data_IF_869487576963
#
_entry.id   IF_869487576963
#
_cell.length_a   1.000
_cell.length_b   1.000
_cell.length_c   1.000
_cell.angle_alpha   90.00
_cell.angle_beta   90.00
_cell.angle_gamma   90.00
#
_symmetry.space_group_name_H-M   'P 1'
#
loop_
_entity.id
_entity.type
_entity.pdbx_description
1 polymer ?
#
# COMPACT_ATOMS: atom_id res chain seq x y z
N UNK A 1 8.99 17.27 -20.59
CA UNK A 1 7.65 16.46 -21.23
C UNK A 1 7.79 15.73 -22.80
N UNK A 2 8.02 14.83 -23.12
CA UNK A 2 7.92 14.23 -24.19
C UNK A 2 6.66 13.06 -24.62
N UNK A 3 5.97 13.19 -25.13
CA UNK A 3 5.16 11.79 -25.55
C UNK A 3 5.89 10.39 -26.22
N UNK A 4 6.27 9.56 -25.43
CA UNK A 4 6.64 8.14 -26.53
C UNK A 4 5.89 7.69 -27.58
N UNK A 5 6.71 7.50 -28.72
CA UNK A 5 5.60 6.69 -29.52
C UNK A 5 5.73 4.54 -28.89
N UNK A 6 4.81 4.29 -29.21
CA UNK A 6 5.25 2.87 -29.11
C UNK A 6 6.03 2.01 -29.95
N UNK A 7 5.99 2.26 -31.01
CA UNK A 7 7.10 2.09 -31.59
C UNK A 7 8.76 1.88 -31.04
N UNK A 8 8.88 2.74 -29.73
CA UNK A 8 9.80 3.37 -29.03
C UNK A 8 10.09 2.50 -27.68
N UNK A 9 9.10 1.48 -28.12
CA UNK A 9 8.81 0.82 -26.74
C UNK A 9 9.27 -0.90 -26.99
N UNK A 10 9.58 -1.57 -26.36
CA UNK A 10 10.25 -3.10 -26.31
C UNK A 10 8.74 -3.70 -26.89
N UNK A 11 8.91 -4.83 -26.97
CA UNK A 11 6.99 -5.86 -27.32
C UNK A 11 6.81 -6.19 -26.09
N UNK A 12 7.51 -6.64 -25.08
CA UNK A 12 6.87 -6.89 -23.77
C UNK A 12 6.17 -5.87 -22.84
N UNK A 13 6.42 -4.04 -22.90
CA UNK A 13 5.70 -3.19 -22.85
C UNK A 13 4.85 -3.08 -23.43
N UNK A 14 4.41 -3.05 -24.77
CA UNK A 14 3.94 -2.94 -25.85
C UNK A 14 2.34 -4.18 -25.60
N UNK A 15 3.00 -5.56 -24.97
CA UNK A 15 1.81 -6.46 -25.12
C UNK A 15 1.42 -6.00 -23.47
N UNK A 16 2.01 -5.35 -22.45
CA UNK A 16 1.47 -4.84 -21.08
C UNK A 16 0.50 -4.01 -21.45
N UNK A 17 0.78 -2.75 -21.92
CA UNK A 17 0.05 -2.05 -22.55
C UNK A 17 -1.19 -2.32 -22.74
N UNK A 18 -1.63 -3.04 -24.34
CA UNK A 18 -2.71 -3.63 -25.36
C UNK A 18 -3.24 -4.78 -23.92
N UNK A 19 -2.55 -5.42 -23.03
CA UNK A 19 -3.25 -5.92 -22.19
C UNK A 19 -4.19 -5.29 -20.96
N UNK A 20 -3.64 -4.14 -20.74
CA UNK A 20 -4.33 -3.34 -19.59
C UNK A 20 -5.17 -2.58 -20.22
N UNK A 21 -4.96 -2.12 -20.96
CA UNK A 21 -6.16 -1.17 -22.24
C UNK A 21 -7.35 -2.09 -22.38
N UNK A 22 -7.15 -3.21 -22.90
CA UNK A 22 -8.22 -4.39 -23.15
C UNK A 22 -8.87 -4.80 -21.98
N UNK A 23 -8.29 -5.18 -20.76
CA UNK A 23 -8.73 -6.12 -20.15
C UNK A 23 -9.79 -5.05 -18.97
N UNK A 24 -9.35 -3.53 -18.89
CA UNK A 24 -9.86 -2.60 -17.99
C UNK A 24 -10.15 -1.43 -18.76
N UNK A 25 -10.83 -1.58 -20.06
CA UNK A 25 -11.26 -0.51 -21.34
C UNK A 25 -10.59 1.10 -21.08
N UNK A 26 -9.15 1.28 -20.81
CA UNK A 26 -8.46 2.55 -20.83
C UNK A 26 -7.37 2.18 -21.39
N UNK A 27 -6.97 3.84 -21.42
CA UNK A 27 -5.89 4.30 -22.90
C UNK A 27 -4.93 4.81 -22.15
N UNK A 28 -3.71 4.04 -22.15
CA UNK A 28 -2.37 4.56 -21.75
C UNK A 28 -1.41 5.39 -22.64
N UNK A 29 -1.07 6.58 -21.99
CA UNK A 29 0.16 7.59 -22.63
C UNK A 29 0.90 7.36 -22.03
N UNK A 30 2.15 7.37 -22.43
CA UNK A 30 3.92 7.64 -21.79
C UNK A 30 4.23 8.29 -22.60
N UNK A 31 4.72 8.92 -21.37
CA UNK A 31 5.91 10.12 -21.67
C UNK A 31 7.00 10.43 -21.02
N UNK A 32 7.76 10.60 -21.39
CA UNK A 32 9.77 10.82 -21.02
C UNK A 32 9.51 12.13 -20.41
N UNK A 33 10.44 12.32 -18.97
CA UNK A 33 10.74 13.62 -18.31
C UNK A 33 11.86 13.60 -17.80
N UNK A 34 13.15 12.95 -18.82
CA UNK A 34 14.22 12.32 -18.30
C UNK A 34 14.93 13.26 -17.27
N UNK A 35 15.72 12.94 -16.30
CA UNK A 35 16.25 13.17 -15.74
C UNK A 35 17.65 12.53 -14.98
N UNK A 36 18.92 13.01 -14.93
CA UNK A 36 20.13 12.67 -14.55
C UNK A 36 19.59 11.54 -12.55
N UNK A 37 20.23 10.50 -13.14
CA UNK A 37 19.87 9.71 -11.88
C UNK A 37 20.98 8.90 -11.05
N UNK A 38 21.62 8.93 -9.68
CA UNK A 38 22.50 7.96 -9.34
C UNK A 38 22.41 6.62 -9.38
N UNK A 39 21.13 6.44 -8.76
CA UNK A 39 21.17 4.97 -8.80
C UNK A 39 19.39 4.63 -9.57
N UNK A 40 19.33 3.47 -9.80
CA UNK A 40 18.12 3.15 -10.25
C UNK A 40 17.23 2.99 -8.59
N UNK A 41 16.00 3.66 -8.61
CA UNK A 41 14.76 3.64 -7.31
C UNK A 41 13.42 3.10 -7.93
N UNK A 42 12.22 2.74 -7.35
CA UNK A 42 11.07 2.88 -8.31
C UNK A 42 10.10 3.65 -7.84
N UNK A 43 10.96 4.95 -7.57
CA UNK A 43 10.32 6.10 -7.87
C UNK A 43 10.06 7.11 -9.30
N UNK A 44 10.99 6.34 -10.04
CA UNK A 44 11.44 6.69 -11.01
C UNK A 44 10.28 6.80 -12.30
N UNK A 45 8.93 6.33 -11.95
CA UNK A 45 8.26 6.33 -12.98
C UNK A 45 6.92 6.82 -12.32
N UNK A 46 5.81 7.38 -12.40
CA UNK A 46 4.52 7.34 -12.39
C UNK A 46 3.86 7.62 -12.84
N UNK A 47 2.28 7.35 -12.56
CA UNK A 47 1.02 7.49 -13.58
C UNK A 47 -0.04 8.20 -12.50
N UNK A 48 -0.95 8.72 -13.36
CA UNK A 48 -2.44 9.35 -13.52
C UNK A 48 -3.82 8.83 -14.38
N UNK A 49 -4.95 8.00 -13.31
CA UNK A 49 -5.65 8.12 -13.95
C UNK A 49 -6.92 9.02 -14.13
N UNK A 50 -7.17 9.36 -14.83
CA UNK A 50 -8.11 10.14 -15.37
C UNK A 50 -9.25 9.58 -16.41
N UNK A 51 -10.32 9.43 -15.87
CA UNK A 51 -11.51 8.75 -16.17
C UNK A 51 -11.08 7.27 -17.36
N UNK A 52 -11.12 7.49 -18.20
CA UNK A 52 -10.42 6.50 -19.05
C UNK A 52 -9.05 6.66 -19.90
N UNK A 53 -8.29 7.61 -19.45
CA UNK A 53 -7.24 7.69 -19.94
C UNK A 53 -5.86 7.66 -18.76
N UNK A 54 -5.02 7.31 -19.08
CA UNK A 54 -4.18 6.71 -17.80
C UNK A 54 -2.25 7.15 -18.49
N UNK A 55 -2.23 8.27 -17.92
CA UNK A 55 -0.93 9.24 -17.87
C UNK A 55 0.11 8.36 -17.42
N UNK A 56 0.89 7.79 -18.00
CA UNK A 56 2.42 7.36 -17.44
C UNK A 56 3.81 8.33 -17.64
N UNK A 57 4.56 8.64 -16.64
CA UNK A 57 5.55 9.63 -16.81
C UNK A 57 7.13 9.04 -16.21
N UNK A 58 7.68 8.59 -17.25
CA UNK A 58 8.77 7.75 -16.73
C UNK A 58 10.73 8.95 -16.71
N UNK A 59 11.11 8.74 -15.93
CA UNK A 59 12.18 10.27 -15.52
C UNK A 59 13.29 9.15 -15.74
N UNK A 60 13.24 8.12 -15.35
CA UNK A 60 14.82 7.11 -15.89
C UNK A 60 15.03 6.50 -17.26
N UNK A 61 16.17 7.42 -18.31
CA UNK A 61 16.30 7.21 -19.25
C UNK A 61 17.04 5.90 -19.24
N UNK A 62 17.52 5.71 -19.06
CA UNK A 62 18.84 4.25 -18.67
C UNK A 62 18.25 2.74 -18.57
N UNK A 63 17.53 3.17 -17.55
CA UNK A 63 16.14 1.94 -17.04
C UNK A 63 15.04 2.05 -17.71
N UNK A 64 14.86 3.13 -18.47
CA UNK A 64 13.34 3.09 -19.25
C UNK A 64 12.30 1.75 -19.28
N UNK A 65 13.17 0.75 -19.28
CA UNK A 65 12.31 -0.74 -19.96
C UNK A 65 11.77 -1.42 -18.59
N UNK A 66 12.58 -1.36 -17.54
CA UNK A 66 12.18 -1.90 -16.11
C UNK A 66 11.32 -0.88 -15.85
N UNK A 67 11.72 0.44 -15.32
CA UNK A 67 11.04 1.44 -14.48
C UNK A 67 9.34 1.57 -15.31
N UNK A 68 9.28 1.33 -16.39
CA UNK A 68 7.97 1.55 -17.38
C UNK A 68 7.52 -0.36 -17.06
N UNK A 69 7.98 -1.00 -16.94
CA UNK A 69 7.14 -2.81 -16.56
C UNK A 69 6.96 -2.47 -15.58
N UNK A 70 7.36 -2.06 -14.28
CA UNK A 70 7.50 -2.11 -12.90
C UNK A 70 6.43 -0.84 -12.79
N UNK A 71 5.99 0.11 -13.20
CA UNK A 71 4.74 1.00 -13.32
C UNK A 71 3.61 0.73 -13.95
N UNK A 72 4.01 -0.40 -14.98
CA UNK A 72 2.32 -1.08 -15.78
C UNK A 72 2.06 -1.77 -15.19
N UNK A 73 2.87 -2.64 -14.02
CA UNK A 73 2.63 -3.80 -13.06
C UNK A 73 1.34 -3.24 -12.28
N UNK A 74 2.33 -2.12 -11.46
CA UNK A 74 1.24 -1.40 -10.46
C UNK A 74 -0.23 -1.04 -11.12
N UNK A 75 0.18 -0.18 -12.17
CA UNK A 75 -1.26 -0.22 -12.95
C UNK A 75 -2.11 -0.83 -12.95
N UNK A 76 -1.80 -2.56 -13.23
CA UNK A 76 -2.91 -3.54 -13.62
C UNK A 76 -3.10 -3.88 -11.75
N UNK A 77 -2.61 -3.63 -11.18
CA UNK A 77 -2.70 -3.84 -9.60
C UNK A 77 -3.79 -3.25 -9.12
N UNK A 78 -3.53 -1.54 -9.22
CA UNK A 78 -5.03 -0.57 -9.04
C UNK A 78 -5.95 -0.61 -9.58
N UNK A 79 -6.11 -1.21 -11.36
CA UNK A 79 -7.33 -1.42 -11.71
C UNK A 79 -7.84 -2.83 -11.32
N UNK A 80 -7.36 -3.79 -10.54
CA UNK A 80 -7.62 -5.35 -10.60
C UNK A 80 -8.43 -4.80 -9.18
N UNK A 81 -9.10 -6.09 -8.88
CA UNK A 81 -9.55 -6.70 -7.85
C UNK A 81 -8.97 -6.49 -6.12
N UNK A 82 -7.87 -5.77 -6.15
CA UNK A 82 -6.86 -5.73 -4.80
C UNK A 82 -7.55 -4.86 -4.07
N UNK A 83 -6.87 -5.68 -2.75
CA UNK A 83 -7.46 -4.44 -1.55
C UNK A 83 -6.84 -2.95 -1.45
N UNK A 84 -7.36 -1.95 -0.94
CA UNK A 84 -6.80 -0.45 -1.46
C UNK A 84 -6.80 -0.13 0.19
N UNK A 85 -5.45 0.88 0.08
CA UNK A 85 -6.07 2.37 1.48
C UNK A 85 -6.79 2.81 0.80
N UNK A 86 -7.35 3.66 1.86
CA UNK A 86 -8.13 4.90 1.78
C UNK A 86 -8.33 5.52 2.94
N UNK A 87 -8.05 6.55 3.29
CA UNK A 87 -8.49 7.71 4.50
C UNK A 87 -8.97 8.55 4.74
N UNK A 88 -10.73 8.72 5.47
CA UNK A 88 -11.53 9.86 5.40
C UNK A 88 -11.38 10.48 6.85
N UNK A 89 -10.66 10.40 7.31
CA UNK A 89 -10.25 10.74 8.84
C UNK A 89 -8.83 11.65 8.89
N UNK A 90 -8.34 12.52 9.99
CA UNK A 90 -7.60 13.20 10.36
C UNK A 90 -7.52 13.42 11.74
N UNK A 91 -6.09 13.63 12.18
CA UNK A 91 -5.69 14.08 13.15
C UNK A 91 -5.89 15.38 13.71
N UNK A 92 -5.68 16.19 12.61
CA UNK A 92 -5.76 17.67 12.30
C UNK A 92 -4.73 18.42 12.53
N UNK A 93 -2.98 17.42 12.29
CA UNK A 93 -1.83 17.51 12.49
C UNK A 93 -1.56 17.08 10.86
N UNK A 94 -1.19 17.41 10.19
CA UNK A 94 -0.75 17.35 8.58
C UNK A 94 0.14 16.59 8.75
N UNK A 95 1.33 16.74 9.68
CA UNK A 95 2.71 15.92 9.31
C UNK A 95 2.59 14.60 10.23
N UNK A 96 1.54 14.33 11.06
CA UNK A 96 1.56 13.17 11.79
C UNK A 96 0.68 12.54 10.75
N UNK A 97 -0.76 12.60 10.01
CA UNK A 97 -1.41 12.39 8.83
C UNK A 97 -0.34 12.01 7.82
N UNK A 98 0.46 12.77 7.48
CA UNK A 98 1.59 12.39 6.63
C UNK A 98 2.77 10.94 6.92
N UNK A 99 3.05 11.42 8.17
CA UNK A 99 3.63 10.04 8.56
C UNK A 99 3.06 8.87 8.82
N UNK A 100 1.24 9.09 8.95
CA UNK A 100 0.56 7.48 8.77
C UNK A 100 0.59 6.84 7.62
N UNK A 101 0.18 7.70 6.71
CA UNK A 101 -0.21 7.54 5.31
C UNK A 101 1.51 7.07 4.70
N UNK A 102 2.39 7.83 4.88
CA UNK A 102 3.61 7.13 4.19
C UNK A 102 4.40 5.73 4.65
N UNK A 103 3.99 5.62 6.02
CA UNK A 103 4.00 4.34 6.16
C UNK A 103 3.18 3.11 5.83
N UNK A 104 2.29 3.49 5.93
CA UNK A 104 1.18 2.25 5.32
C UNK A 104 1.44 2.29 3.97
N UNK A 105 1.88 3.14 3.03
CA UNK A 105 1.87 3.05 1.96
C UNK A 105 3.43 2.43 1.69
N UNK A 106 4.03 2.72 2.44
CA UNK A 106 5.37 2.06 2.05
C UNK A 106 4.99 0.53 2.50
N UNK A 107 4.68 0.35 3.68
CA UNK A 107 3.97 -1.40 3.78
C UNK A 107 3.40 -1.92 2.27
N UNK A 108 2.33 -0.74 2.38
CA UNK A 108 1.80 -2.13 1.05
C UNK A 108 2.55 -2.11 -0.37
N UNK A 109 2.87 -0.85 -1.07
CA UNK A 109 3.68 -1.21 -2.07
C UNK A 109 4.73 -2.08 -2.00
N UNK A 110 5.65 -2.30 -0.92
CA UNK A 110 6.39 -3.50 -0.50
C UNK A 110 5.96 -4.75 -0.87
N UNK A 111 4.27 -4.72 -0.11
CA UNK A 111 3.57 -6.10 -0.74
C UNK A 111 3.57 -6.69 -2.16
N UNK A 112 3.12 -5.12 -2.92
CA UNK A 112 2.64 -5.51 -3.96
C UNK A 112 4.11 -5.96 -4.84
N UNK A 113 5.30 -5.15 -4.11
CA UNK A 113 6.28 -5.69 -5.24
C UNK A 113 6.88 -7.53 -4.76
N UNK A 114 6.24 -7.97 -4.21
CA UNK A 114 5.83 -9.39 -4.21
C UNK A 114 5.70 -10.13 -5.63
N UNK A 115 4.16 -9.37 -5.75
CA UNK A 115 3.42 -9.86 -6.89
C UNK A 115 4.52 -8.93 -8.56
N UNK A 116 4.50 -7.94 -8.32
CA UNK A 116 5.46 -7.20 -9.16
C UNK A 116 6.76 -7.86 -9.62
N UNK A 117 7.62 -7.97 -9.07
CA UNK A 117 8.96 -8.65 -9.24
C UNK A 117 8.92 -9.98 -9.87
N UNK A 118 7.96 -11.20 -9.12
CA UNK A 118 7.52 -11.96 -10.15
C UNK A 118 7.61 -11.96 -11.48
N UNK A 119 6.95 -10.50 -11.66
CA UNK A 119 5.93 -10.92 -12.74
C UNK A 119 7.61 -10.23 -13.68
N UNK A 120 7.87 -9.53 -13.54
CA UNK A 120 9.33 -8.93 -14.33
C UNK A 120 9.96 -9.86 -14.09
N UNK A 121 10.17 -10.54 -13.22
CA UNK A 121 11.57 -11.77 -13.43
C UNK A 121 10.60 -12.40 -14.56
N UNK A 122 9.66 -12.71 -14.71
CA UNK A 122 8.76 -13.23 -16.04
C UNK A 122 9.13 -13.04 -16.94
N UNK A 123 8.55 -11.92 -17.21
CA UNK A 123 9.12 -11.00 -18.93
C UNK A 123 10.54 -10.49 -18.75
N UNK A 124 11.49 -11.05 -18.27
CA UNK A 124 12.58 -10.40 -18.39
C UNK A 124 12.85 -8.79 -17.90
N UNK A 125 12.39 -7.96 -17.82
CA UNK A 125 12.55 -6.93 -17.21
C UNK A 125 13.65 -6.37 -15.82
N UNK A 126 13.40 -7.40 -15.15
CA UNK A 126 14.19 -7.91 -13.72
C UNK A 126 15.30 -8.67 -13.84
N UNK A 127 16.41 -8.17 -13.90
CA UNK A 127 17.56 -8.90 -14.58
C UNK A 127 18.85 -8.27 -13.27
N UNK A 128 19.89 -9.43 -13.31
CA UNK A 128 21.48 -9.45 -12.30
C UNK A 128 21.52 -7.65 -12.62
N UNK A 129 22.00 -6.96 -13.48
CA UNK A 129 21.78 -5.86 -13.67
C UNK A 129 20.96 -4.69 -12.84
N UNK A 130 19.90 -4.69 -12.84
CA UNK A 130 18.61 -3.89 -12.70
C UNK A 130 18.75 -4.06 -10.78
N UNK A 131 18.90 -5.74 -10.25
CA UNK A 131 19.07 -6.07 -9.45
C UNK A 131 19.98 -5.45 -8.60
N UNK A 132 21.21 -5.55 -8.97
CA UNK A 132 22.53 -5.07 -8.36
C UNK A 132 22.19 -3.41 -8.69
N UNK A 133 22.01 -2.45 -9.38
CA UNK A 133 22.07 -1.20 -9.21
C UNK A 133 21.39 -0.36 -8.69
N UNK A 134 19.63 -1.26 -8.02
CA UNK A 134 19.19 -0.95 -7.42
C UNK A 134 19.55 -1.07 -5.87
N UNK A 135 20.01 -2.14 -5.99
CA UNK A 135 21.05 -1.98 -4.34
C UNK A 135 21.43 -0.95 -4.02
N UNK A 136 22.11 -0.88 -4.72
CA UNK A 136 23.02 0.52 -4.67
C UNK A 136 21.89 1.51 -4.04
N UNK A 137 20.65 1.73 -4.56
CA UNK A 137 20.21 2.56 -4.36
C UNK A 137 19.25 2.45 -2.47
N UNK A 138 19.00 1.14 -2.72
CA UNK A 138 18.85 0.79 -0.51
C UNK A 138 20.48 1.07 -0.29
N UNK A 139 21.79 0.98 -0.44
CA UNK A 139 22.62 1.01 -0.17
C UNK A 139 22.57 2.63 0.32
N UNK A 140 22.42 3.46 -0.44
CA UNK A 140 22.59 4.94 -0.69
C UNK A 140 21.63 5.68 0.60
N UNK A 141 20.19 4.75 0.64
CA UNK A 141 18.94 4.80 1.62
C UNK A 141 19.03 4.40 2.73
N UNK A 142 20.26 3.59 3.00
CA UNK A 142 20.19 3.19 4.81
C UNK A 142 21.56 3.84 5.11
N UNK A 143 22.10 5.06 4.35
CA UNK A 143 23.12 5.76 4.60
C UNK A 143 23.02 7.33 4.71
N UNK A 144 22.05 7.38 4.62
CA UNK A 144 21.63 8.94 4.69
C UNK A 144 22.84 10.15 4.94
N UNK A 145 23.06 11.11 4.19
CA UNK A 145 23.73 12.28 4.29
C UNK A 145 23.69 13.08 5.07
N UNK A 146 22.31 12.84 6.42
CA UNK A 146 21.68 14.04 7.40
C UNK A 146 22.31 13.40 8.77
N UNK A 147 22.18 13.98 9.56
CA UNK A 147 22.37 14.14 11.06
C UNK A 147 21.09 13.18 11.63
N UNK A 148 20.71 12.28 11.79
CA UNK A 148 19.34 11.65 12.13
C UNK A 148 19.87 10.85 13.67
N UNK A 149 18.76 11.13 14.59
CA UNK A 149 18.80 9.95 15.42
C UNK A 149 18.82 8.72 15.17
N UNK A 150 20.02 7.85 15.28
CA UNK A 150 20.42 6.63 15.42
C UNK A 150 18.92 5.68 15.78
N UNK A 151 18.49 6.45 17.10
CA UNK A 151 17.22 5.52 17.40
C UNK A 151 16.61 5.49 16.42
N UNK A 152 15.81 7.23 16.02
CA UNK A 152 14.69 6.87 15.26
C UNK A 152 14.73 6.29 13.96
N UNK A 153 16.18 6.47 13.67
CA UNK A 153 16.23 5.71 12.15
C UNK A 153 16.13 4.70 11.85
N UNK A 154 15.92 3.48 13.03
CA UNK A 154 15.60 2.15 13.00
C UNK A 154 14.17 1.95 12.22
N UNK A 155 13.06 2.82 12.25
CA UNK A 155 12.17 2.42 11.70
C UNK A 155 12.19 2.90 10.08
N UNK A 156 12.62 3.78 9.69
CA UNK A 156 12.65 4.13 8.11
C UNK A 156 13.67 3.26 7.95
N UNK A 157 14.88 2.76 8.49
CA UNK A 157 15.97 1.88 7.82
C UNK A 157 15.01 0.03 8.25
N UNK A 158 13.99 -0.20 8.73
CA UNK A 158 13.14 -1.09 8.73
C UNK A 158 12.25 -1.19 6.99
N UNK A 159 11.68 -0.16 6.85
CA UNK A 159 10.80 -0.43 5.47
C UNK A 159 12.00 -0.49 5.04
N UNK A 160 13.14 0.72 4.65
CA UNK A 160 14.02 -0.05 3.45
C UNK A 160 14.74 -1.08 3.32
N UNK A 161 14.99 -1.85 4.68
CA UNK A 161 15.49 -3.34 4.28
C UNK A 161 14.47 -4.06 4.57
N UNK A 162 12.96 -4.08 4.47
CA UNK A 162 11.91 -4.91 4.30
C UNK A 162 11.93 -4.60 2.91
N UNK A 163 11.59 -3.64 2.01
CA UNK A 163 11.55 -3.53 0.51
C UNK A 163 13.17 -4.11 -0.02
N UNK A 164 13.98 -4.01 0.52
CA UNK A 164 15.29 -4.32 -0.12
C UNK A 164 15.41 -5.80 0.15
N UNK A 165 14.72 -6.44 1.24
CA UNK A 165 15.33 -8.55 0.92
C UNK A 165 13.84 -8.88 0.18
N UNK A 166 12.61 -8.19 -0.11
CA UNK A 166 11.83 -8.89 -0.92
C UNK A 166 12.47 -8.11 -2.57
N UNK A 167 13.11 -7.55 -2.70
CA UNK A 167 13.14 -7.13 -4.47
C UNK A 167 14.72 -8.25 -4.57
N UNK A 168 15.51 -8.07 -3.69
CA UNK A 168 16.74 -8.58 -3.62
C UNK A 168 16.85 -10.43 -3.46
N UNK A 169 15.85 -10.70 -3.01
CA UNK A 169 15.21 -12.03 -2.87
C UNK A 169 16.83 -12.43 -1.86
N UNK A 170 16.55 -11.80 -0.98
CA UNK A 170 17.77 -12.18 0.26
C UNK A 170 19.08 -11.98 0.14
N UNK A 171 19.80 -11.01 -1.03
CA UNK A 171 21.09 -11.15 -1.08
C UNK A 171 21.61 -10.78 -0.40
N UNK A 172 21.20 -9.65 0.16
CA UNK A 172 21.95 -8.48 1.17
C UNK A 172 21.82 -8.63 2.99
N UNK A 173 21.24 -9.82 3.20
CA UNK A 173 20.51 -9.96 4.37
C UNK A 173 21.85 -10.03 5.52
N UNK A 174 22.57 -10.77 5.05
CA UNK A 174 24.32 -11.20 6.30
C UNK A 174 24.50 -10.12 6.57
N UNK A 175 25.22 -8.99 5.25
CA UNK A 175 25.36 -7.87 5.52
C UNK A 175 24.40 -7.22 6.38
N UNK A 176 22.96 -7.02 5.91
CA UNK A 176 22.16 -5.65 6.69
C UNK A 176 21.62 -6.29 8.32
N UNK A 177 22.03 -7.84 8.45
CA UNK A 177 22.11 -8.32 9.82
C UNK A 177 23.09 -7.69 10.63
N UNK A 178 24.41 -7.63 10.14
CA UNK A 178 25.46 -7.10 10.90
C UNK A 178 25.71 -5.46 10.87
N UNK A 179 25.06 -5.14 9.77
CA UNK A 179 25.27 -3.41 10.05
C UNK A 179 23.92 -2.98 11.15
N UNK A 180 22.82 -3.09 10.51
CA UNK A 180 22.05 -2.70 11.16
C UNK A 180 20.80 -3.83 12.25
N UNK A 181 21.47 -4.56 12.70
CA UNK A 181 20.64 -5.86 13.50
C UNK A 181 19.01 -5.56 14.06
N UNK A 182 18.89 -4.35 14.73
CA UNK A 182 17.79 -4.23 15.11
C UNK A 182 16.53 -3.98 13.80
N UNK A 183 17.00 -2.98 13.22
CA UNK A 183 15.90 -2.85 11.99
C UNK A 183 16.03 -3.94 10.85
N UNK A 184 17.07 -4.76 10.65
CA UNK A 184 17.04 -6.32 10.26
C UNK A 184 15.82 -6.95 10.65
N UNK A 185 16.07 -7.28 11.83
CA UNK A 185 15.22 -8.21 13.25
C UNK A 185 13.52 -7.67 12.39
N UNK A 186 13.62 -6.76 12.29
CA UNK A 186 11.84 -5.88 12.82
C UNK A 186 11.88 -6.27 11.18
N UNK A 187 12.72 -6.08 10.44
CA UNK A 187 11.97 -6.23 8.50
C UNK A 187 12.15 -7.50 8.40
N UNK A 188 13.04 -8.63 9.32
CA UNK A 188 12.87 -9.62 8.76
C UNK A 188 11.61 -10.58 9.11
N UNK A 189 11.19 -9.84 10.51
CA UNK A 189 9.02 -10.12 10.89
C UNK A 189 8.10 -9.43 9.99
N UNK A 190 8.21 -8.56 8.55
CA UNK A 190 7.71 -7.86 7.91
C UNK A 190 7.30 -9.14 6.74
N UNK A 191 9.12 -9.22 6.31
CA UNK A 191 9.42 -10.27 5.29
C UNK A 191 8.72 -11.48 5.59
N UNK A 192 8.78 -12.46 6.72
CA UNK A 192 7.91 -13.41 7.04
C UNK A 192 6.44 -13.26 6.62
N UNK A 193 5.89 -11.78 7.27
CA UNK A 193 4.41 -11.93 6.85
C UNK A 193 4.07 -12.14 5.46
N UNK A 194 5.04 -11.55 4.88
CA UNK A 194 4.48 -11.15 3.24
C UNK A 194 4.71 -12.73 2.73
N UNK A 195 5.80 -13.42 2.90
CA UNK A 195 6.29 -14.58 2.36
C UNK A 195 5.35 -15.77 3.16
N UNK A 196 4.59 -15.81 3.83
CA UNK A 196 3.85 -16.86 4.78
C UNK A 196 2.21 -16.76 4.24
N UNK A 197 2.05 -15.58 3.41
CA UNK A 197 0.72 -15.29 2.51
C UNK A 197 1.64 -15.56 0.70
N UNK A 198 -0.11 -16.00 0.46
CA UNK A 198 -0.18 -16.24 -1.20
C UNK A 198 -0.55 -14.83 -1.39
N UNK A 199 0.34 -13.80 -1.94
CA UNK A 199 -0.21 -11.99 -2.15
C UNK A 199 -0.72 -12.11 -3.42
N UNK A 200 -1.07 -13.05 -3.86
CA UNK A 200 -1.52 -12.98 -5.41
C UNK A 200 -3.12 -12.83 -5.28
N UNK A 201 -3.83 -13.27 -3.80
CA UNK A 201 -5.03 -13.70 -3.69
C UNK A 201 -5.46 -12.12 -3.17
N UNK A 202 -6.54 -11.65 -2.77
CA UNK A 202 -6.99 -10.56 -2.40
C UNK A 202 -7.27 -10.60 -0.45
N UNK A 203 -8.12 -12.15 -0.05
CA UNK A 203 -7.79 -12.10 1.42
C UNK A 203 -6.54 -12.13 2.08
N UNK A 204 -5.47 -12.93 1.35
CA UNK A 204 -4.63 -12.90 1.68
C UNK A 204 -3.61 -11.94 2.06
N UNK A 205 -3.43 -11.14 1.07
CA UNK A 205 -2.66 -9.66 0.69
C UNK A 205 -3.46 -8.58 2.10
N UNK A 206 -4.72 -8.64 1.49
CA UNK A 206 -4.95 -7.81 2.79
C UNK A 206 -4.69 -7.77 4.43
N UNK A 207 -5.05 -9.02 4.27
CA UNK A 207 -4.59 -10.31 5.89
C UNK A 207 -2.81 -9.66 6.08
N UNK A 208 -1.90 -10.05 5.28
CA UNK A 208 -0.40 -9.72 5.34
C UNK A 208 -0.32 -8.09 5.21
N UNK A 209 -1.26 -7.26 4.97
CA UNK A 209 -1.19 -5.86 5.08
C UNK A 209 -1.30 -5.48 6.54
N UNK A 210 -2.54 -5.85 7.30
CA UNK A 210 -2.81 -5.87 8.00
C UNK A 210 -1.85 -6.45 9.35
N UNK A 211 -1.58 -7.34 8.83
CA UNK A 211 -0.56 -7.77 10.22
C UNK A 211 0.72 -7.42 10.10
N UNK A 212 1.04 -6.75 8.69
CA UNK A 212 2.19 -6.22 8.71
C UNK A 212 2.50 -4.49 9.66
N UNK A 213 1.21 -3.94 9.09
CA UNK A 213 1.20 -2.82 9.93
C UNK A 213 1.22 -2.58 11.08
N UNK A 214 0.54 -3.64 11.93
CA UNK A 214 0.60 -4.26 13.17
C UNK A 214 2.11 -4.39 13.73
N UNK A 215 2.93 -5.42 13.14
CA UNK A 215 4.01 -5.62 13.47
C UNK A 215 4.88 -4.66 13.24
N UNK A 216 4.42 -3.38 12.25
CA UNK A 216 5.24 -2.26 12.56
C UNK A 216 4.95 -1.08 13.48
N UNK A 217 3.63 -1.32 13.76
CA UNK A 217 3.25 -0.34 15.22
C UNK A 217 3.73 -1.02 16.27
N UNK A 218 3.94 -2.37 16.42
CA UNK A 218 4.55 -3.00 17.62
C UNK A 218 5.77 -2.40 17.96
N UNK A 219 6.58 -2.06 16.67
CA UNK A 219 8.31 -1.54 16.96
C UNK A 219 8.16 -0.39 17.54
N UNK A 220 7.25 0.55 16.98
CA UNK A 220 6.66 1.89 17.97
C UNK A 220 6.82 1.46 19.44
N UNK A 221 5.81 1.02 19.65
CA UNK A 221 5.41 0.88 21.16
C UNK A 221 6.26 0.36 21.43
N UNK A 222 7.17 -0.58 21.76
CA UNK A 222 7.90 -1.38 22.05
C UNK A 222 9.29 -0.29 22.46
N UNK A 223 9.67 0.59 21.04
CA UNK A 223 10.51 2.07 22.09
C UNK A 223 10.12 2.64 22.47
N UNK A 224 8.90 2.83 23.28
CA UNK A 224 7.89 3.80 24.41
C UNK A 224 7.83 4.85 23.29
N UNK A 225 7.25 5.01 22.18
CA UNK A 225 6.02 6.28 21.39
C UNK A 225 4.63 5.53 21.54
N UNK A 226 4.03 6.54 21.31
CA UNK A 226 2.74 6.29 20.91
C UNK A 226 2.42 5.90 19.77
N UNK A 227 1.45 4.63 19.25
CA UNK A 227 1.04 4.11 17.93
C UNK A 227 0.41 4.77 17.49
N UNK A 228 0.78 4.35 15.73
CA UNK A 228 0.33 5.31 14.68
C UNK A 228 -1.23 5.47 14.16
N UNK A 229 -2.08 3.94 15.41
CA UNK A 229 -3.63 4.18 15.09
C UNK A 229 -4.21 3.79 14.15
N UNK A 230 -3.42 2.57 13.17
CA UNK A 230 -3.68 2.10 11.48
C UNK A 230 -4.95 1.73 11.41
N UNK A 231 -5.25 0.90 12.45
CA UNK A 231 -6.88 0.67 12.82
C UNK A 231 -7.85 1.36 12.84
N UNK A 232 -7.68 2.67 13.06
CA UNK A 232 -8.75 3.59 13.19
C UNK A 232 -8.68 4.67 12.03
N UNK A 233 -7.62 4.67 11.62
CA UNK A 233 -7.12 6.16 10.72
C UNK A 233 -6.97 5.21 9.37
N UNK A 234 -6.50 4.41 8.95
CA UNK A 234 -6.87 3.70 7.92
C UNK A 234 -8.15 3.02 7.49
N UNK A 235 -8.72 3.30 6.34
CA UNK A 235 -10.02 2.27 5.85
C UNK A 235 -9.51 1.38 5.18
N UNK A 236 -9.27 -0.09 5.21
CA UNK A 236 -8.59 -0.95 4.03
C UNK A 236 -10.03 -2.16 3.69
N UNK A 237 -9.68 -1.87 2.04
CA UNK A 237 -10.89 -2.73 1.64
C UNK A 237 -11.37 -3.90 2.08
N UNK A 238 -12.29 -4.22 2.51
CA UNK A 238 -12.77 -5.70 3.10
C UNK A 238 -12.95 -6.71 1.95
N UNK A 239 -12.26 -7.68 2.80
CA UNK A 239 -12.65 -9.21 1.51
C UNK A 239 -13.71 -9.87 2.09
N UNK A 240 -14.40 -10.42 1.81
CA UNK A 240 -15.72 -11.17 2.07
C UNK A 240 -16.23 -12.14 1.18
N UNK A 241 -17.33 -13.41 2.16
CA UNK A 241 -17.84 -14.46 1.62
C UNK A 241 -19.39 -13.60 1.36
N UNK A 242 -19.84 -14.05 0.22
CA UNK A 242 -21.57 -13.84 -0.21
C UNK A 242 -22.29 -14.09 1.28
N UNK A 243 -21.91 -14.88 2.23
CA UNK A 243 -22.55 -15.39 3.46
C UNK A 243 -22.87 -13.79 4.48
N UNK A 244 -21.34 -13.49 4.75
CA UNK A 244 -21.20 -12.65 5.26
C UNK A 244 -22.17 -11.11 5.12
N UNK A 245 -21.91 -10.69 3.71
CA UNK A 245 -22.81 -9.79 2.91
C UNK A 245 -24.56 -9.31 3.34
N UNK A 246 -24.98 -10.47 4.08
CA UNK A 246 -26.53 -10.99 4.12
C UNK A 246 -26.37 -11.28 5.81
N UNK A 247 -25.05 -10.63 6.71
CA UNK A 247 -25.41 -11.21 8.01
C UNK A 247 -25.77 -9.12 8.18
N UNK A 248 -26.13 -9.39 10.16
CA UNK A 248 -25.90 -8.19 10.57
C UNK A 248 -24.57 -7.60 10.90
N UNK A 249 -25.02 -6.14 10.87
CA UNK A 249 -23.94 -5.51 11.31
C UNK A 249 -23.12 -6.01 12.13
N UNK A 250 -23.60 -5.65 13.45
CA UNK A 250 -23.35 -6.71 15.02
C UNK A 250 -22.44 -8.27 14.91
N UNK A 251 -22.74 -8.93 13.91
CA UNK A 251 -22.15 -10.27 13.56
C UNK A 251 -20.98 -10.24 13.03
N UNK A 252 -20.35 -9.00 12.18
CA UNK A 252 -18.91 -8.96 11.48
C UNK A 252 -18.12 -7.74 11.78
N UNK A 253 -19.33 -6.46 12.53
CA UNK A 253 -18.28 -5.42 12.23
C UNK A 253 -18.74 -4.82 13.49
N UNK A 254 -17.93 -3.66 14.23
CA UNK A 254 -18.33 -2.80 15.43
C UNK A 254 -18.02 -1.54 14.83
N UNK A 255 -18.90 -0.32 15.79
CA UNK A 255 -18.73 1.34 15.22
C UNK A 255 -17.77 1.51 16.25
N UNK A 256 -17.03 2.36 16.13
CA UNK A 256 -16.34 3.49 17.38
C UNK A 256 -16.47 4.45 17.02
N UNK A 257 -16.50 5.31 17.97
CA UNK A 257 -16.32 6.63 18.19
C UNK A 257 -14.79 6.84 18.01
N UNK A 258 -13.75 7.38 16.84
CA UNK A 258 -12.93 7.61 16.46
C UNK A 258 -12.05 8.62 17.27
N UNK A 259 -11.09 8.37 17.74
CA UNK A 259 -9.82 9.50 18.83
C UNK A 259 -9.45 10.24 17.22
N UNK A 260 -9.67 10.43 16.28
CA UNK A 260 -9.64 10.94 14.79
C UNK A 260 -11.07 11.81 14.05
N UNK A 261 -11.11 13.14 13.69
CA UNK A 261 -11.67 13.93 12.80
C UNK A 261 -12.54 13.05 12.38
N UNK A 262 -13.57 13.11 11.94
CA UNK A 262 -13.91 12.74 10.25
C UNK A 262 -13.18 14.32 9.47
N UNK A 263 -12.57 13.83 7.96
CA UNK A 263 -11.94 14.81 7.22
C UNK A 263 -12.52 15.92 6.28
N UNK A 264 -13.47 15.23 6.33
CA UNK A 264 -15.06 16.11 5.56
C UNK A 264 -15.56 17.33 6.23
N UNK A 265 -16.32 16.76 7.09
CA UNK A 265 -16.60 17.61 8.09
C UNK A 265 -16.32 18.39 9.44
N UNK A 266 -15.08 17.86 9.85
CA UNK A 266 -14.13 18.25 11.15
C UNK A 266 -15.06 17.94 12.24
N UNK A 267 -15.95 17.47 12.48
CA UNK A 267 -16.55 16.76 13.22
C UNK A 267 -15.83 15.47 13.81
N UNK A 268 -16.53 14.81 14.89
CA UNK A 268 -16.53 13.66 15.75
C UNK A 268 -16.66 12.43 14.26
N UNK A 269 -15.86 11.42 14.17
CA UNK A 269 -16.17 10.48 13.06
C UNK A 269 -15.96 9.15 14.07
N UNK A 270 -16.87 8.19 13.15
CA UNK A 270 -17.36 6.79 13.13
C UNK A 270 -16.71 5.88 12.58
N UNK A 271 -15.64 5.24 12.81
CA UNK A 271 -15.35 4.24 12.31
C UNK A 271 -15.90 2.82 12.16
N UNK A 272 -16.36 1.82 11.10
CA UNK A 272 -16.52 0.68 11.30
C UNK A 272 -15.88 -0.35 11.32
N UNK A 273 -15.52 -0.56 12.38
CA UNK A 273 -14.17 -2.19 12.55
C UNK A 273 -14.45 -3.39 12.46
N UNK A 274 -13.92 -4.09 11.66
CA UNK A 274 -13.95 -5.37 11.61
C UNK A 274 -13.93 -6.23 13.10
N UNK A 275 -14.82 -6.90 13.53
CA UNK A 275 -14.72 -7.96 14.54
C UNK A 275 -13.54 -8.49 15.02
N UNK A 276 -13.35 -8.99 13.71
CA UNK A 276 -11.68 -10.33 13.79
C UNK A 276 -10.40 -10.12 13.66
N UNK A 277 -10.28 -8.45 13.22
CA UNK A 277 -9.24 -7.91 13.31
C UNK A 277 -8.76 -6.51 13.72
N UNK A 278 -10.00 -6.12 14.06
CA UNK A 278 -10.38 -4.39 14.69
C UNK A 278 -9.70 -3.50 13.45
N UNK A 279 -9.45 -4.04 11.95
CA UNK A 279 -9.10 -3.28 11.36
C UNK A 279 -10.51 -2.45 10.60
N UNK A 280 -11.10 -0.98 10.41
CA UNK A 280 -11.31 0.01 9.82
C UNK A 280 -11.57 -0.48 8.59
N UNK A 281 -12.89 -0.42 7.92
CA UNK A 281 -13.30 -0.57 6.84
C UNK A 281 -13.66 0.69 6.02
N UNK A 282 -14.56 0.93 6.86
CA UNK A 282 -14.75 2.72 6.13
C UNK A 282 -15.06 3.44 7.17
N UNK A 283 -15.27 4.82 7.11
CA UNK A 283 -15.87 6.18 8.02
C UNK A 283 -16.98 6.26 7.95
N UNK A 284 -17.85 5.71 8.86
CA UNK A 284 -19.52 6.14 8.90
C UNK A 284 -19.81 7.55 8.27
N UNK A 285 -20.61 8.09 7.63
CA UNK A 285 -21.02 9.50 7.73
C UNK A 285 -22.32 9.72 8.17
N UNK A 286 -21.86 9.35 10.13
CA UNK A 286 -23.17 9.34 10.49
C UNK A 286 -23.02 10.75 11.77
N UNK A 287 -24.07 11.57 11.93
CA UNK A 287 -24.40 12.68 12.35
C UNK A 287 -24.04 12.50 13.95
N UNK A 288 -23.14 12.98 14.75
CA UNK A 288 -22.70 12.54 15.95
C UNK A 288 -23.90 13.31 16.75
N UNK A 289 -24.46 14.01 16.70
CA UNK A 289 -25.88 14.94 17.53
C UNK A 289 -26.83 14.34 17.63
N UNK A 290 -27.34 13.04 16.68
CA UNK A 290 -28.03 11.73 16.88
C UNK A 290 -27.62 10.50 17.17
N UNK A 291 -26.34 10.06 17.43
CA UNK A 291 -26.04 9.03 18.08
C UNK A 291 -26.71 8.78 19.25
N UNK A 292 -27.87 8.25 19.10
CA UNK A 292 -28.50 7.51 20.64
C UNK A 292 -28.08 6.60 21.00
N UNK A 293 -28.25 5.74 22.21
CA UNK A 293 -28.24 3.86 22.55
C UNK A 293 -29.19 3.19 21.14
N UNK A 294 -30.30 3.59 21.41
CA UNK A 294 -31.94 3.42 20.21
C UNK A 294 -30.89 3.49 19.09
N UNK A 295 -30.42 3.70 18.35
CA UNK A 295 -29.61 4.22 17.39
C UNK A 295 -29.00 3.19 17.15
N UNK A 296 -28.03 3.54 17.67
CA UNK A 296 -26.72 1.72 17.70
C UNK A 296 -27.49 0.79 18.02
N UNK A 297 -28.92 -0.01 18.49
CA UNK A 297 -29.23 -1.21 18.22
C UNK A 297 -29.85 -1.02 17.36
N UNK A 298 -30.51 0.24 16.79
CA UNK A 298 -31.12 0.00 15.33
C UNK A 298 -30.07 -0.32 14.28
N UNK A 299 -29.04 0.78 13.96
CA UNK A 299 -27.83 0.28 13.33
C UNK A 299 -27.42 -1.09 12.87
N UNK A 300 -26.75 -1.62 14.06
CA UNK A 300 -26.15 -2.71 14.39
C UNK A 300 -27.30 -4.09 13.81
N UNK A 301 -28.06 -3.91 13.66
CA UNK A 301 -29.19 -5.02 12.79
C UNK A 301 -29.17 -4.77 11.59
N UNK A 302 -28.94 -3.80 10.42
CA UNK A 302 -28.90 -3.64 9.49
C UNK A 302 -28.25 -4.40 8.70
N UNK A 303 -28.10 -4.82 7.74
CA UNK A 303 -27.27 -6.12 6.69
C UNK A 303 -26.33 -5.34 6.10
N UNK A 304 -25.08 -6.25 6.39
CA UNK A 304 -23.95 -5.67 6.00
C UNK A 304 -24.12 -5.14 4.55
N UNK A 305 -24.92 -5.59 3.39
CA UNK A 305 -24.97 -4.99 2.27
C UNK A 305 -25.39 -3.75 1.71
N UNK A 306 -26.50 -3.37 3.19
CA UNK A 306 -27.37 -2.12 2.21
C UNK A 306 -25.78 -1.54 3.46
N UNK A 307 -25.32 -1.31 4.60
CA UNK A 307 -24.48 0.16 5.02
C UNK A 307 -23.60 -0.01 4.03
N UNK A 308 -22.97 -1.06 3.59
CA UNK A 308 -21.84 -0.90 2.47
C UNK A 308 -22.18 -0.17 0.94
N UNK A 309 -23.11 -0.03 0.50
CA UNK A 309 -24.05 0.86 -0.24
C UNK A 309 -24.43 1.90 0.21
N UNK A 310 -25.11 2.30 1.34
CA UNK A 310 -25.18 4.00 1.91
C UNK A 310 -23.97 4.31 2.12
N UNK A 311 -23.05 4.11 2.52
CA UNK A 311 -21.77 4.25 2.93
C UNK A 311 -20.82 4.22 1.41
N UNK A 312 -21.15 3.43 0.25
CA UNK A 312 -20.36 3.77 -0.61
C UNK A 312 -19.06 2.95 -0.64
N UNK A 313 -18.75 1.88 0.24
CA UNK A 313 -17.63 1.16 0.51
C UNK A 313 -17.59 0.23 -0.43
N UNK A 314 -16.26 0.04 -1.25
CA UNK A 314 -16.18 -0.91 -2.28
C UNK A 314 -15.68 -1.86 -1.44
N UNK A 315 -15.60 -3.04 -1.65
CA UNK A 315 -15.47 -4.14 -0.87
C UNK A 315 -15.24 -5.55 -2.02
N UNK A 316 -14.75 -6.71 -1.55
CA UNK A 316 -14.26 -7.93 -2.86
C UNK A 316 -14.97 -9.04 -2.34
N UNK A 317 -14.64 -10.02 -2.77
CA UNK A 317 -16.00 -11.22 -2.80
C UNK A 317 -14.91 -12.56 -2.86
N UNK A 318 -14.58 -13.14 -1.58
CA UNK A 318 -13.67 -14.44 -1.54
C UNK A 318 -14.72 -15.63 -1.75
#
# INVERSE_FOLDING_TARGET
>A
MKQIDNNDLSTNIVEQVQKIEQQYNKKIKIYSDYSDHEFLTLDQASHQIKGQDIQVVITNEKYKTFVLAHELYHIALELSDEPSISCAVTSGKQDYDGRILAVANSVFETLEHFSVMRDQQADGTYTDEIKAEYLKGIEAALHPKVELDIANMRFYRTLIIFDGIIFSNHANDQKWQEEFPKSFKYANNLVKIAEENDLSDAFHFRRALVNALDSYNEIILYSGYEGLGFHEFLNITPVLSKRQLRLSLNQVYQVKHSSFKNRATGKDAFVLLGLNDSQSVTTLDINPDKVTPEFYKAFYQYQISDVFKEEGVKYLIR
#
